data_IF_984736657337
#
_entry.id   IF_984736657337
#
_cell.length_a   1.000
_cell.length_b   1.000
_cell.length_c   1.000
_cell.angle_alpha   90.00
_cell.angle_beta   90.00
_cell.angle_gamma   90.00
#
_symmetry.space_group_name_H-M   'P 1'
#
loop_
_entity.id
_entity.type
_entity.pdbx_description
1 polymer ?
#
# COMPACT_ATOMS: atom_id res chain seq x y z
N UNK A 1 3.93 10.73 -4.00
CA UNK A 1 3.50 9.90 -4.60
C UNK A 1 1.53 10.61 -3.94
N UNK A 2 1.08 10.69 -4.87
CA UNK A 2 -0.41 10.22 -4.57
C UNK A 2 -1.09 9.05 -4.37
N UNK A 3 -2.43 9.20 -4.35
CA UNK A 3 -3.24 7.95 -4.45
C UNK A 3 -2.88 7.91 -5.23
N UNK A 4 -3.62 8.22 -6.65
CA UNK A 4 -3.81 8.13 -8.27
C UNK A 4 -2.27 7.20 -8.86
N UNK A 5 -1.18 7.94 -8.83
CA UNK A 5 -0.20 7.27 -9.11
C UNK A 5 0.44 5.69 -7.88
N UNK A 6 0.06 5.49 -6.60
CA UNK A 6 -0.39 4.33 -6.29
C UNK A 6 -0.93 3.65 -7.00
N UNK A 7 -2.18 3.63 -7.25
CA UNK A 7 -3.08 2.93 -7.94
C UNK A 7 -2.92 2.60 -9.63
N UNK A 8 -1.98 3.23 -9.88
CA UNK A 8 -1.26 3.16 -11.46
C UNK A 8 -0.01 2.04 -11.08
N UNK A 9 0.57 2.35 -10.27
CA UNK A 9 1.79 1.42 -9.93
C UNK A 9 1.51 -0.06 -9.67
N UNK A 10 0.22 -0.03 -9.20
CA UNK A 10 -0.56 -1.82 -8.23
C UNK A 10 -0.82 -2.31 -10.19
N UNK A 11 -1.87 -1.62 -10.70
CA UNK A 11 -2.20 -2.11 -11.97
C UNK A 11 -1.22 -2.03 -13.05
N UNK A 12 -0.09 -1.31 -13.22
CA UNK A 12 0.83 -1.12 -14.13
C UNK A 12 1.64 -2.95 -13.77
N UNK A 13 1.99 -2.96 -12.36
CA UNK A 13 2.75 -4.45 -11.79
C UNK A 13 2.24 -5.90 -11.91
N UNK A 14 0.53 -5.36 -11.52
CA UNK A 14 0.02 -6.63 -11.58
C UNK A 14 -1.61 -7.01 -11.78
N UNK A 15 -1.65 -6.11 -13.12
CA UNK A 15 -3.04 -5.48 -13.81
C UNK A 15 -4.39 -5.27 -12.93
N UNK A 16 -4.02 -5.49 -11.64
CA UNK A 16 -5.16 -4.90 -10.48
C UNK A 16 -4.96 -4.06 -10.08
N UNK A 17 -6.41 -3.12 -9.67
CA UNK A 17 -6.03 -1.79 -8.50
C UNK A 17 -6.70 -3.09 -7.60
N UNK A 18 -5.80 -3.52 -6.78
CA UNK A 18 -5.69 -4.12 -5.30
C UNK A 18 -5.73 -2.47 -4.24
N UNK A 19 -6.11 -3.50 -3.55
CA UNK A 19 -6.14 -2.90 -1.56
C UNK A 19 -5.37 -2.70 -1.28
N UNK A 20 -4.81 -1.80 -0.42
CA UNK A 20 -3.82 -1.79 0.79
C UNK A 20 -3.52 -1.64 1.97
N UNK A 21 -3.22 -1.84 2.77
CA UNK A 21 -3.38 -1.86 4.05
C UNK A 21 -1.86 -1.51 5.15
N UNK A 22 -2.07 -0.43 5.81
CA UNK A 22 -1.32 -0.63 6.54
C UNK A 22 -1.19 -1.58 8.09
N UNK A 23 -0.43 -2.69 8.23
CA UNK A 23 -0.33 -3.37 9.18
C UNK A 23 0.82 -3.18 10.22
N UNK A 24 0.80 -3.33 11.57
CA UNK A 24 1.31 -3.02 12.62
C UNK A 24 1.91 -4.63 13.29
N UNK A 25 3.06 -4.83 12.98
CA UNK A 25 3.38 -6.18 14.23
C UNK A 25 5.12 -6.24 14.74
N UNK A 26 5.14 -6.38 15.44
CA UNK A 26 6.26 -6.53 16.13
C UNK A 26 7.20 -5.14 16.34
N UNK A 27 6.83 -4.43 16.94
CA UNK A 27 7.57 -3.09 16.54
C UNK A 27 7.64 -2.71 15.14
N UNK A 28 7.31 -3.21 14.21
CA UNK A 28 7.51 -2.74 12.39
C UNK A 28 6.21 -2.58 11.67
N UNK A 29 6.51 -1.48 11.22
CA UNK A 29 5.11 -1.45 10.33
C UNK A 29 5.17 -1.95 8.63
N UNK A 30 4.22 -2.58 8.23
CA UNK A 30 4.03 -3.28 6.66
C UNK A 30 3.20 -2.41 6.31
N UNK A 31 3.28 -1.98 4.77
CA UNK A 31 2.22 -1.97 3.78
C UNK A 31 1.98 -3.18 2.84
N UNK A 32 0.34 -3.81 2.94
CA UNK A 32 0.44 -4.86 2.78
C UNK A 32 -0.40 -4.27 1.75
N UNK A 33 0.07 -5.15 0.46
CA UNK A 33 -0.83 -5.14 -1.00
C UNK A 33 -1.75 -6.33 -0.61
N UNK A 34 -3.32 -5.83 -0.55
CA UNK A 34 -4.40 -7.25 -0.52
C UNK A 34 -4.76 -8.07 -1.84
N UNK A 35 -5.30 -9.16 -1.66
CA UNK A 35 -5.37 -10.01 -2.92
C UNK A 35 -6.79 -9.13 -3.10
N UNK A 36 -7.65 -8.84 -2.14
CA UNK A 36 -8.90 -7.66 -2.81
C UNK A 36 -8.47 -7.11 -3.91
N UNK A 37 -9.40 -6.58 -4.91
CA UNK A 37 -8.94 -5.49 -5.73
C UNK A 37 -10.52 -4.97 -6.09
N UNK A 38 -10.54 -3.61 -6.33
CA UNK A 38 -12.00 -2.63 -6.85
C UNK A 38 -12.06 -2.92 -7.70
N UNK A 39 -13.52 -3.20 -8.28
CA UNK A 39 -14.11 -3.70 -9.30
C UNK A 39 -14.60 -5.73 -9.24
N UNK A 40 -13.58 -6.07 -7.75
CA UNK A 40 -14.43 -7.32 -7.48
C UNK A 40 -15.69 -7.59 -7.03
N UNK A 41 -16.72 -8.70 -6.93
CA UNK A 41 -17.84 -8.41 -7.03
C UNK A 41 -18.08 -7.98 -4.72
N UNK A 42 -16.79 -8.55 -4.84
CA UNK A 42 -17.37 -8.13 -2.53
C UNK A 42 -16.04 -7.21 -2.63
N UNK A 43 -16.11 -6.26 -3.41
CA UNK A 43 -15.34 -5.49 -2.91
C UNK A 43 -16.05 -4.57 -1.94
N UNK A 44 -15.30 -4.20 -0.60
CA UNK A 44 -15.87 -3.26 0.33
C UNK A 44 -16.30 -1.41 0.09
N UNK A 45 -15.46 -1.60 -0.49
CA UNK A 45 -15.07 0.12 -0.95
C UNK A 45 -16.02 0.38 -2.24
N UNK A 46 -16.75 1.95 -2.17
CA UNK A 46 -17.01 2.19 -3.47
C UNK A 46 -15.79 3.16 -4.13
N UNK A 47 -16.35 3.22 -5.40
CA UNK A 47 -15.01 3.90 -5.91
C UNK A 47 -14.49 5.07 -5.48
N UNK A 48 -15.16 6.09 -4.92
CA UNK A 48 -15.06 7.62 -4.18
C UNK A 48 -13.58 6.62 -2.88
N UNK A 49 -14.75 6.34 -2.41
CA UNK A 49 -14.28 5.31 -0.78
C UNK A 49 -12.88 5.05 -0.83
N UNK A 50 -12.51 4.10 -2.25
CA UNK A 50 -11.20 3.51 -2.80
C UNK A 50 -10.76 4.70 -2.99
N UNK A 51 -10.74 5.84 -3.71
CA UNK A 51 -9.98 6.47 -4.50
C UNK A 51 -9.22 7.54 -2.75
N UNK A 52 -10.39 8.28 -2.01
CA UNK A 52 -9.81 8.26 -1.31
C UNK A 52 -8.75 7.54 0.14
N UNK A 53 -9.31 6.52 0.34
CA UNK A 53 -8.31 5.30 0.79
C UNK A 53 -7.25 5.27 0.54
N UNK A 54 -7.17 5.00 -1.12
CA UNK A 54 -5.19 5.02 -1.37
C UNK A 54 -5.07 6.55 -1.09
N UNK A 55 -5.63 8.13 -1.12
CA UNK A 55 -4.79 8.98 -0.72
C UNK A 55 -4.29 9.43 0.63
N UNK A 56 -5.37 8.53 1.23
CA UNK A 56 -4.62 8.72 2.88
C UNK A 56 -3.31 7.25 3.11
N UNK A 57 -3.20 6.15 2.38
CA UNK A 57 -2.45 5.58 1.80
C UNK A 57 -1.33 6.22 1.50
N UNK A 58 -1.27 6.75 0.65
CA UNK A 58 0.23 7.69 -0.13
C UNK A 58 0.72 8.99 0.71
N UNK A 59 -0.73 9.31 1.03
CA UNK A 59 -0.02 10.81 2.47
C UNK A 59 0.81 9.97 3.38
N UNK A 60 0.25 8.49 4.01
CA UNK A 60 1.30 8.44 5.27
C UNK A 60 2.58 7.69 4.48
N UNK A 61 2.69 7.02 3.39
CA UNK A 61 3.69 6.87 3.00
C UNK A 61 5.12 7.90 2.55
N UNK A 62 4.44 9.08 2.52
CA UNK A 62 4.94 10.59 2.06
C UNK A 62 5.45 10.89 3.62
N UNK A 63 4.37 10.99 4.46
CA UNK A 63 4.72 11.35 5.77
C UNK A 63 6.00 10.05 6.33
N UNK A 64 5.93 9.16 6.34
CA UNK A 64 6.63 8.21 6.65
C UNK A 64 8.52 7.93 6.11
N UNK A 65 8.56 8.87 4.77
CA UNK A 65 9.45 8.54 3.88
C UNK A 65 9.55 7.46 3.19
N UNK A 66 8.50 6.56 2.88
CA UNK A 66 8.74 5.06 2.76
C UNK A 66 8.07 5.09 1.24
N UNK A 67 7.77 6.21 0.70
CA UNK A 67 7.66 5.62 -0.98
C UNK A 67 8.71 5.37 -1.58
N UNK A 68 10.00 5.81 -1.97
CA UNK A 68 10.90 5.28 -2.67
C UNK A 68 11.13 3.23 -2.17
N UNK A 69 11.05 3.32 -1.00
CA UNK A 69 11.09 1.83 -0.66
C UNK A 69 9.82 1.07 -1.21
N UNK A 70 8.56 1.75 -1.15
CA UNK A 70 7.80 0.86 -1.59
C UNK A 70 7.91 0.94 -3.22
N UNK A 71 8.03 2.00 -3.72
CA UNK A 71 7.98 1.88 -5.43
C UNK A 71 9.40 0.93 -5.83
N UNK A 72 10.53 1.13 -5.29
CA UNK A 72 11.20 0.23 -5.34
C UNK A 72 11.31 -1.66 -5.05
N UNK A 73 10.54 -1.79 -4.24
CA UNK A 73 9.94 -3.68 -3.35
C UNK A 73 8.92 -3.69 -4.56
N UNK A 74 7.86 -2.83 -5.31
CA UNK A 74 6.88 -3.46 -6.50
C UNK A 74 7.86 -3.55 -7.79
N UNK A 75 8.76 -2.69 -7.99
CA UNK A 75 8.77 -2.75 -9.20
C UNK A 75 9.77 -4.41 -9.33
N UNK A 76 10.79 -4.65 -8.48
CA UNK A 76 11.56 -5.79 -8.32
C UNK A 76 10.55 -6.94 -7.60
N UNK A 77 10.13 -7.05 -6.99
CA UNK A 77 9.29 -8.52 -6.54
C UNK A 77 8.61 -8.82 -7.45
N UNK A 78 9.32 -10.57 -7.43
CA UNK A 78 8.45 -11.59 -8.31
C UNK A 78 6.89 -12.11 -7.37
N UNK A 79 6.56 -11.47 -6.06
CA UNK A 79 5.58 -11.76 -5.63
C UNK A 79 3.77 -11.62 -6.35
N UNK A 80 3.10 -11.72 -6.01
CA UNK A 80 2.31 -11.34 -6.17
C UNK A 80 0.83 -11.44 -5.15
N UNK A 81 -0.30 -10.80 -5.09
CA UNK A 81 -1.12 -11.38 -4.18
C UNK A 81 -1.90 -12.08 -4.30
N UNK A 82 -2.16 -12.82 -3.55
CA UNK A 82 -3.27 -14.59 -4.18
C UNK A 82 -4.59 -14.22 -2.79
N UNK A 83 -5.54 -15.06 -3.20
CA UNK A 83 -6.17 -15.21 -1.86
C UNK A 83 -5.57 -16.31 -0.49
N UNK A 84 -6.05 -14.99 0.24
CA UNK A 84 -5.34 -15.23 1.64
C UNK A 84 -4.27 -15.03 1.95
N UNK A 85 -3.23 -14.24 0.81
CA UNK A 85 -1.75 -14.10 0.83
C UNK A 85 -1.47 -12.84 0.31
N UNK A 86 -1.48 -11.90 1.32
CA UNK A 86 -0.70 -10.35 0.71
C UNK A 86 0.67 -10.31 0.68
N UNK A 87 0.81 -9.30 -0.42
CA UNK A 87 2.35 -8.88 -0.38
C UNK A 87 2.71 -7.77 0.29
N UNK A 88 3.48 -7.88 1.57
CA UNK A 88 3.83 -7.37 2.79
C UNK A 88 4.82 -7.03 2.31
N UNK A 89 5.25 -5.71 2.31
CA UNK A 89 6.23 -4.51 2.25
C UNK A 89 6.65 -4.14 3.22
N UNK A 90 7.76 -4.44 4.69
CA UNK A 90 8.26 -3.56 5.23
C UNK A 90 8.60 -2.19 4.98
N UNK A 91 8.16 -1.75 5.82
CA UNK A 91 8.71 0.33 6.08
C UNK A 91 9.60 0.28 6.77
N UNK A 92 11.04 0.67 6.48
CA UNK A 92 12.03 1.51 7.30
C UNK A 92 11.53 2.78 7.66
N UNK A 93 10.99 2.94 8.93
CA UNK A 93 10.66 4.35 9.42
C UNK A 93 11.57 5.61 9.76
N UNK A 94 13.14 4.80 9.09
CA UNK A 94 14.32 5.59 9.63
C UNK A 94 14.28 6.68 11.01
N UNK A 95 15.38 7.13 11.30
CA UNK A 95 14.97 7.91 12.47
C UNK A 95 13.54 8.87 12.34
N UNK A 96 12.97 9.49 11.49
CA UNK A 96 12.04 10.45 11.67
C UNK A 96 10.58 9.97 11.74
N UNK A 97 10.19 8.08 12.29
CA UNK A 97 8.93 8.00 13.08
C UNK A 97 9.21 8.43 14.50
N UNK A 98 9.97 9.13 15.12
CA UNK A 98 9.81 9.45 16.68
C UNK A 98 9.11 11.31 16.53
N UNK A 99 8.89 11.89 15.41
CA UNK A 99 7.87 13.19 15.28
C UNK A 99 7.15 12.93 14.85
N UNK A 100 6.45 11.63 14.97
CA UNK A 100 4.40 11.30 14.86
C UNK A 100 4.56 10.55 15.11
N UNK A 101 5.04 10.35 16.92
CA UNK A 101 4.54 9.03 17.29
C UNK A 101 4.18 10.15 18.92
N UNK A 102 3.52 10.85 18.60
CA UNK A 102 2.96 11.68 20.26
C UNK A 102 1.52 11.36 20.18
#
# INVERSE_FOLDING_TARGET
MTGKELRQLLIDKWGQPYDVQFRRTQGKIFLQIMWKYFGQASFPLSETDYQDHLDSIANYLNALGGIQQVQTFILETKERPRLGKAVSIPLDLGERASEWIV
#
